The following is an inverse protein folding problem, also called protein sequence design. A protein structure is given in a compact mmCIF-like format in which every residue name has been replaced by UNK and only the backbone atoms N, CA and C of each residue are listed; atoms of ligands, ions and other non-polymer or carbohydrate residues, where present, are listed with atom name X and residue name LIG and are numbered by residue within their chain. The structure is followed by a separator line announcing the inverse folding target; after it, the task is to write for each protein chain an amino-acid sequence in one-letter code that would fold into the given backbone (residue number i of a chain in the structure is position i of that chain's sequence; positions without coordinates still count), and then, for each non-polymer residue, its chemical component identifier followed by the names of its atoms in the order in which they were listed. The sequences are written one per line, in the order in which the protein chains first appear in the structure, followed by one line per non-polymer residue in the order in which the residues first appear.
data_IF_667145660408
#
_entry.id   IF_667145660408
#
_cell.length_a   1.000
_cell.length_b   1.000
_cell.length_c   1.000
_cell.angle_alpha   90.00
_cell.angle_beta   90.00
_cell.angle_gamma   90.00
#
_symmetry.space_group_name_H-M   'P 1'
#
loop_
_entity.id
_entity.type
_entity.pdbx_description
1 polymer ?
#
# COMPACT_ATOMS: atom_id res chain seq x y z
N UNK A 1 -7.62 -3.39 21.05
CA UNK A 1 -8.32 -2.73 20.61
C UNK A 1 -8.56 -2.89 19.07
N UNK A 2 -10.39 -2.94 18.68
CA UNK A 2 -10.29 -3.39 17.55
C UNK A 2 -10.51 -2.34 16.56
N UNK A 3 -9.58 -3.24 15.17
CA UNK A 3 -9.11 -2.01 14.49
C UNK A 3 -11.05 -1.92 13.56
N UNK A 4 -11.55 -2.58 13.87
CA UNK A 4 -13.59 -2.13 13.08
C UNK A 4 -13.55 -1.05 13.79
N UNK A 5 -13.31 -0.47 15.03
CA UNK A 5 -13.73 0.45 15.88
C UNK A 5 -12.71 1.91 15.35
N UNK A 6 -11.42 1.62 14.64
CA UNK A 6 -10.86 2.49 14.86
C UNK A 6 -11.07 3.61 13.45
N UNK A 7 -10.50 4.61 13.74
CA UNK A 7 -10.78 5.55 12.73
C UNK A 7 -10.11 5.65 11.40
N UNK A 8 -10.42 6.12 9.79
CA UNK A 8 -8.87 5.97 9.03
C UNK A 8 -7.27 6.02 9.42
N UNK A 9 -7.29 6.42 10.84
CA UNK A 9 -6.08 7.23 11.14
C UNK A 9 -5.79 7.35 12.73
N UNK A 10 -4.90 7.13 12.92
CA UNK A 10 -4.63 7.65 15.02
C UNK A 10 -3.34 6.99 15.33
N UNK A 11 -2.99 7.71 16.37
CA UNK A 11 -1.74 7.30 17.36
C UNK A 11 -1.91 6.72 18.27
N UNK A 12 -1.20 5.98 18.58
CA UNK A 12 -1.70 5.19 19.75
C UNK A 12 0.13 4.89 20.32
N UNK A 13 -0.13 5.07 21.91
CA UNK A 13 0.89 4.97 22.85
C UNK A 13 1.33 3.67 23.26
N UNK A 14 2.28 3.07 22.68
CA UNK A 14 2.78 2.16 23.03
C UNK A 14 3.54 1.78 24.43
N UNK A 15 3.48 0.85 25.63
CA UNK A 15 4.37 0.74 26.52
C UNK A 15 5.88 0.51 26.39
N UNK A 16 6.74 1.69 26.75
CA UNK A 16 8.26 1.83 26.14
C UNK A 16 8.63 1.43 27.95
N UNK A 17 9.13 -0.19 27.79
CA UNK A 17 10.15 -1.20 28.75
C UNK A 17 10.53 0.24 29.59
N UNK A 18 10.98 0.67 30.79
CA UNK A 18 11.20 1.88 31.57
C UNK A 18 12.83 2.16 31.10
N UNK A 19 13.73 3.15 30.48
CA UNK A 19 14.91 3.53 30.53
C UNK A 19 15.82 3.31 31.56
N UNK A 20 14.90 2.94 33.02
CA UNK A 20 16.01 1.96 34.06
C UNK A 20 17.24 1.10 33.76
N UNK A 21 16.75 -0.16 32.96
CA UNK A 21 17.59 -1.34 32.57
C UNK A 21 18.34 -0.95 31.27
N UNK A 22 18.87 -0.01 31.03
CA UNK A 22 19.71 0.36 29.69
C UNK A 22 21.39 0.57 30.41
N UNK A 23 21.95 0.04 29.65
CA UNK A 23 23.62 1.24 29.73
C UNK A 23 23.86 1.97 29.54
N UNK A 24 24.43 3.28 30.28
CA UNK A 24 24.33 4.50 29.48
C UNK A 24 24.30 4.87 28.52
N UNK A 25 23.77 5.53 27.32
CA UNK A 25 23.58 6.34 26.42
C UNK A 25 24.25 6.06 25.25
N UNK A 26 24.53 4.79 24.75
CA UNK A 26 25.12 4.85 23.16
C UNK A 26 23.94 5.25 22.40
N UNK A 27 24.36 6.65 22.29
CA UNK A 27 23.65 6.79 20.73
C UNK A 27 23.28 5.87 19.74
N UNK A 28 22.09 5.56 18.99
CA UNK A 28 22.16 4.94 18.50
C UNK A 28 22.17 5.86 16.71
N UNK A 29 23.74 5.26 16.44
CA UNK A 29 24.09 5.78 15.13
C UNK A 29 24.02 5.12 13.60
N UNK A 30 23.68 5.42 12.54
CA UNK A 30 23.18 4.79 11.42
C UNK A 30 24.84 4.93 10.77
N UNK A 31 25.68 3.41 10.35
CA UNK A 31 27.06 3.39 9.54
C UNK A 31 26.02 3.69 8.36
N UNK A 32 24.80 2.89 7.65
CA UNK A 32 24.70 3.18 6.59
C UNK A 32 23.52 3.01 6.22
N UNK A 33 22.99 3.59 5.13
CA UNK A 33 21.31 3.38 4.83
C UNK A 33 21.02 2.34 3.93
N UNK A 34 20.23 1.47 5.21
CA UNK A 34 19.98 0.48 4.59
C UNK A 34 18.59 -0.44 5.33
N UNK A 35 17.70 -1.97 4.65
CA UNK A 35 16.95 -2.09 5.00
C UNK A 35 17.00 -3.34 5.14
N UNK A 36 16.13 -4.05 6.66
CA UNK A 36 15.77 -5.31 6.97
C UNK A 36 14.23 -5.66 6.28
N UNK A 37 13.80 -6.30 5.84
CA UNK A 37 12.22 -7.00 5.93
C UNK A 37 12.48 -8.29 6.43
N UNK A 38 11.36 -8.82 6.57
CA UNK A 38 10.72 -9.78 7.30
C UNK A 38 8.94 -10.16 7.01
N UNK A 39 8.73 -11.44 6.52
CA UNK A 39 7.07 -11.48 5.97
C UNK A 39 7.16 -13.11 6.40
N UNK A 40 5.87 -13.10 7.38
CA UNK A 40 5.80 -14.17 8.10
C UNK A 40 4.94 -14.31 8.77
N UNK A 41 4.67 -15.52 9.47
CA UNK A 41 4.33 -15.42 11.27
C UNK A 41 5.28 -14.47 12.24
N UNK A 42 4.50 -14.00 13.21
CA UNK A 42 5.01 -13.33 14.29
C UNK A 42 6.39 -13.48 14.97
N UNK A 43 6.92 -12.66 14.91
CA UNK A 43 8.58 -13.18 15.43
C UNK A 43 8.47 -13.11 17.26
N UNK A 44 9.00 -14.45 17.28
CA UNK A 44 9.07 -14.01 19.13
C UNK A 44 10.06 -13.78 19.31
N UNK A 45 9.64 -13.09 20.32
CA UNK A 45 10.32 -12.22 21.54
C UNK A 45 11.27 -12.19 22.18
N UNK A 46 12.24 -12.87 21.57
CA UNK A 46 13.47 -13.10 22.15
C UNK A 46 14.58 -13.03 21.14
N UNK A 47 15.84 -12.32 21.66
CA UNK A 47 16.71 -11.71 20.64
C UNK A 47 17.44 -12.73 19.67
N UNK A 48 18.05 -14.16 20.95
CA UNK A 48 18.14 -15.38 20.32
C UNK A 48 17.61 -16.14 18.94
N UNK A 49 16.47 -15.76 18.81
CA UNK A 49 15.27 -16.30 18.07
C UNK A 49 15.13 -15.47 16.38
N UNK A 50 15.60 -14.07 17.01
CA UNK A 50 15.82 -13.31 15.41
C UNK A 50 16.44 -14.19 14.34
N UNK A 51 15.57 -13.85 12.96
CA UNK A 51 16.48 -14.05 11.71
C UNK A 51 18.07 -13.93 11.44
N UNK A 52 18.80 -14.54 11.33
CA UNK A 52 20.32 -14.37 11.21
C UNK A 52 20.69 -12.81 10.37
N UNK A 53 20.17 -13.02 9.48
CA UNK A 53 20.37 -11.51 8.47
C UNK A 53 19.62 -10.33 9.49
N UNK A 54 18.74 -10.73 10.09
CA UNK A 54 18.40 -9.33 11.10
C UNK A 54 19.82 -9.15 11.97
N UNK A 55 20.58 -9.94 12.48
CA UNK A 55 21.34 -9.79 13.13
C UNK A 55 22.99 -9.10 12.16
N UNK A 56 22.54 -9.91 11.17
CA UNK A 56 23.71 -9.40 9.66
C UNK A 56 23.26 -7.96 9.49
N UNK A 57 22.18 -7.70 9.31
CA UNK A 57 21.90 -6.06 8.77
C UNK A 57 22.02 -5.41 9.99
N UNK A 58 22.20 -5.29 11.36
CA UNK A 58 22.14 -4.57 12.50
C UNK A 58 23.42 -4.61 12.57
N UNK A 59 23.76 -5.25 12.84
CA UNK A 59 25.95 -4.92 12.95
C UNK A 59 26.50 -4.51 11.88
N UNK A 60 26.18 -4.29 10.37
CA UNK A 60 26.34 -3.87 8.91
C UNK A 60 25.86 -2.19 9.31
N UNK A 61 24.49 -1.86 10.27
CA UNK A 61 24.12 -0.43 9.50
C UNK A 61 23.96 -0.23 11.08
N UNK A 62 24.01 -0.45 11.95
CA UNK A 62 23.91 0.40 13.24
C UNK A 62 25.05 0.54 13.87
N UNK A 63 25.21 1.67 14.96
CA UNK A 63 25.82 1.53 15.85
C UNK A 63 25.09 1.79 17.05
N UNK A 64 25.47 1.10 18.44
CA UNK A 64 24.35 0.80 19.53
C UNK A 64 23.32 -0.28 19.06
N UNK A 65 21.89 -0.13 19.84
CA UNK A 65 20.86 -1.34 19.69
C UNK A 65 19.77 -0.67 19.58
N UNK A 66 19.11 -0.83 18.64
CA UNK A 66 17.36 -0.83 18.59
C UNK A 66 17.08 -1.90 19.50
N UNK A 67 17.44 -2.76 19.87
CA UNK A 67 16.13 -4.25 20.31
C UNK A 67 15.29 -3.95 21.78
N UNK A 68 16.07 -2.98 22.41
CA UNK A 68 14.87 -2.72 23.54
C UNK A 68 13.36 -2.02 22.95
N UNK A 69 14.02 -0.64 22.18
CA UNK A 69 12.64 -0.07 21.73
C UNK A 69 11.90 -1.16 20.26
N UNK A 70 12.88 -1.81 20.19
CA UNK A 70 12.09 -2.84 18.79
C UNK A 70 10.95 -3.65 19.36
N UNK A 71 12.07 -4.08 20.83
CA UNK A 71 10.62 -5.49 21.33
C UNK A 71 9.65 -4.78 22.07
N UNK A 72 9.70 -3.68 22.67
CA UNK A 72 8.53 -2.47 23.05
C UNK A 72 7.58 -2.29 22.07
N UNK A 73 7.89 -2.46 20.72
CA UNK A 73 7.05 -1.82 19.63
C UNK A 73 6.49 -3.09 19.40
N UNK A 74 6.96 -4.54 19.50
CA UNK A 74 6.78 -5.28 18.40
C UNK A 74 5.69 -6.39 19.55
N UNK A 75 6.10 -6.44 20.87
CA UNK A 75 5.05 -6.88 22.08
C UNK A 75 3.80 -6.35 21.73
N UNK A 76 3.90 -4.56 21.81
CA UNK A 76 2.46 -3.94 21.68
C UNK A 76 2.12 -4.56 20.18
N UNK A 77 2.84 -4.61 18.99
CA UNK A 77 1.89 -4.94 17.56
C UNK A 77 1.56 -6.51 17.85
N UNK A 78 2.08 -7.46 18.39
CA UNK A 78 1.81 -8.48 18.57
C UNK A 78 0.18 -8.58 19.11
N UNK A 79 0.22 -8.25 20.56
CA UNK A 79 -1.03 -7.63 20.99
C UNK A 79 -2.07 -7.79 20.45
N UNK A 80 -2.08 -6.04 19.51
CA UNK A 80 -2.81 -5.82 19.03
C UNK A 80 -3.23 -6.77 17.84
N UNK A 81 -2.16 -7.48 16.59
CA UNK A 81 -2.34 -8.31 15.94
C UNK A 81 -3.41 -9.34 16.07
N UNK A 82 -2.97 -9.97 17.44
CA UNK A 82 -3.91 -11.47 17.85
C UNK A 82 -5.29 -11.10 18.29
N UNK A 83 -5.06 -9.88 18.68
CA UNK A 83 -6.51 -9.14 19.22
C UNK A 83 -7.59 -8.88 18.11
N UNK A 84 -6.80 -8.78 17.04
CA UNK A 84 -7.36 -8.75 15.67
C UNK A 84 -7.34 -9.96 14.56
N UNK A 85 -6.98 -10.76 15.21
CA UNK A 85 -7.20 -12.37 14.24
C UNK A 85 -5.93 -12.19 13.48
N UNK A 86 -4.72 -11.63 13.74
CA UNK A 86 -3.78 -11.32 12.72
C UNK A 86 -2.70 -12.15 13.53
N UNK A 87 -2.26 -13.46 12.83
CA UNK A 87 -0.80 -14.02 13.18
C UNK A 87 0.13 -13.89 12.07
N UNK A 88 0.41 -13.34 11.03
CA UNK A 88 1.53 -13.01 9.78
C UNK A 88 1.26 -11.69 9.49
N UNK A 89 2.31 -10.95 9.41
CA UNK A 89 2.78 -9.74 8.91
C UNK A 89 4.35 -9.38 7.92
N UNK A 90 4.00 -8.02 7.52
CA UNK A 90 5.53 -8.02 6.83
C UNK A 90 5.79 -6.79 7.31
N UNK A 91 7.01 -7.11 8.00
CA UNK A 91 7.29 -6.41 8.96
C UNK A 91 9.26 -5.80 8.10
N UNK A 92 9.08 -4.01 8.08
CA UNK A 92 10.01 -3.66 7.52
C UNK A 92 10.89 -2.66 8.65
N UNK A 93 12.19 -2.45 8.19
CA UNK A 93 13.28 -1.44 9.44
C UNK A 93 13.92 -1.16 8.44
N UNK A 94 13.63 0.40 8.59
CA UNK A 94 14.64 1.09 7.41
C UNK A 94 15.22 1.91 7.93
N UNK A 95 16.40 1.74 8.00
CA UNK A 95 17.93 3.05 8.58
C UNK A 95 18.09 3.63 7.30
N UNK A 96 17.96 5.41 8.10
CA UNK A 96 18.47 6.09 6.51
C UNK A 96 19.14 7.13 7.21
N UNK A 97 20.42 7.23 6.50
CA UNK A 97 21.40 8.36 7.00
C UNK A 97 20.24 9.73 6.57
N UNK A 98 21.22 10.88 7.05
CA UNK A 98 20.84 11.97 6.86
C UNK A 98 20.71 13.04 4.93
N UNK A 99 19.54 13.15 4.71
CA UNK A 99 19.42 13.56 3.30
C UNK A 99 18.65 14.71 3.43
N UNK A 100 18.71 15.32 1.91
CA UNK A 100 17.66 16.57 1.45
C UNK A 100 16.70 15.63 0.91
N UNK A 101 16.85 14.94 0.50
CA UNK A 101 16.06 13.86 -0.98
C UNK A 101 14.16 14.20 -0.35
N UNK A 102 13.93 14.81 1.22
CA UNK A 102 12.65 14.73 1.42
C UNK A 102 12.59 16.33 1.98
N UNK A 103 13.37 17.35 1.89
CA UNK A 103 13.54 18.42 2.11
C UNK A 103 12.16 19.04 0.99
N UNK A 104 11.69 18.78 -0.10
CA UNK A 104 10.29 18.86 -0.68
C UNK A 104 9.61 17.64 -0.45
N UNK A 105 8.43 17.61 0.49
CA UNK A 105 7.29 16.69 1.24
C UNK A 105 6.81 15.52 -0.15
N UNK A 106 7.19 14.05 0.02
CA UNK A 106 6.15 13.14 -0.59
C UNK A 106 5.27 12.91 -0.74
N UNK A 107 4.19 13.70 -0.52
CA UNK A 107 2.58 13.62 0.01
C UNK A 107 1.77 12.25 -0.87
N UNK A 108 1.70 11.12 -0.34
CA UNK A 108 0.90 9.85 -1.43
C UNK A 108 0.07 9.67 0.16
N UNK A 109 -0.54 8.18 -0.48
CA UNK A 109 -1.46 7.69 0.03
C UNK A 109 -0.74 6.17 -0.26
N UNK A 110 -0.68 5.01 1.01
CA UNK A 110 -0.87 3.64 0.38
C UNK A 110 -1.82 3.23 -0.60
N UNK A 111 -1.33 2.36 -1.60
CA UNK A 111 -2.46 1.31 -2.09
C UNK A 111 -2.92 0.12 -1.63
N UNK A 112 -3.99 -0.38 -2.18
CA UNK A 112 -4.09 -1.70 -1.01
C UNK A 112 -3.16 -2.50 -1.16
N UNK A 113 -2.59 -2.93 -0.06
CA UNK A 113 -2.37 -4.31 -0.44
C UNK A 113 -2.86 -5.32 -1.29
N UNK A 114 -4.23 -5.72 -0.91
CA UNK A 114 -5.14 -6.73 -1.24
C UNK A 114 -6.05 -6.66 -1.50
N UNK A 115 -7.00 -6.86 -2.63
CA UNK A 115 -7.72 -6.33 -3.44
C UNK A 115 -8.86 -7.48 -2.74
N UNK A 116 -9.78 -6.70 -2.01
CA UNK A 116 -10.99 -7.78 -1.64
C UNK A 116 -11.87 -8.95 -2.55
N UNK A 117 -12.07 -10.20 -2.08
CA UNK A 117 -12.75 -10.96 -3.20
C UNK A 117 -14.01 -10.49 -3.51
N UNK A 118 -14.16 -10.08 -4.76
CA UNK A 118 -14.79 -9.90 -5.68
C UNK A 118 -15.69 -10.77 -5.65
N UNK A 119 -17.10 -10.55 -5.35
CA UNK A 119 -18.61 -11.30 -5.45
C UNK A 119 -18.67 -12.01 -6.52
N UNK A 120 -19.11 -13.36 -6.97
CA UNK A 120 -19.15 -14.06 -8.36
C UNK A 120 -20.52 -12.91 -8.37
N UNK A 121 -19.97 -12.10 -10.18
CA UNK A 121 -20.96 -11.53 -10.46
C UNK A 121 -22.31 -12.54 -10.93
N UNK A 122 -23.08 -12.86 -10.39
CA UNK A 122 -24.38 -13.60 -11.05
C UNK A 122 -24.34 -13.02 -12.37
N UNK A 123 -24.49 -13.15 -13.45
CA UNK A 123 -25.09 -12.39 -14.45
C UNK A 123 -26.83 -12.87 -14.17
N UNK A 124 -27.41 -12.06 -13.12
CA UNK A 124 -28.76 -11.73 -13.04
C UNK A 124 -29.19 -11.06 -14.59
N UNK A 125 -29.35 -11.55 -15.33
CA UNK A 125 -30.04 -10.66 -16.44
C UNK A 125 -31.42 -9.79 -16.38
N UNK A 126 -31.24 -8.99 -15.48
CA UNK A 126 -32.48 -8.26 -15.50
C UNK A 126 -32.65 -7.45 -16.48
N UNK A 127 -33.87 -7.65 -16.66
CA UNK A 127 -34.11 -7.37 -18.31
C UNK A 127 -34.99 -5.99 -17.56
N UNK A 128 -34.33 -5.28 -18.80
CA UNK A 128 -34.51 -3.82 -19.10
C UNK A 128 -36.08 -3.55 -19.02
N UNK A 129 -36.46 -3.18 -17.84
CA UNK A 129 -37.88 -2.99 -17.71
C UNK A 129 -38.28 -2.25 -16.55
N UNK A 130 -37.83 -1.03 -16.42
CA UNK A 130 -38.46 0.05 -15.56
C UNK A 130 -40.30 0.35 -15.57
N UNK A 131 -40.94 0.05 -13.96
CA UNK A 131 -42.56 0.26 -14.21
C UNK A 131 -42.12 1.90 -14.19
N UNK A 132 -42.67 2.84 -15.21
CA UNK A 132 -43.21 3.78 -14.72
C UNK A 132 -44.71 3.99 -14.18
N UNK A 133 -44.80 4.12 -13.11
CA UNK A 133 -46.36 4.63 -13.33
C UNK A 133 -46.15 5.84 -13.14
N UNK A 134 -47.10 7.06 -13.65
CA UNK A 134 -48.35 7.99 -13.75
C UNK A 134 -47.97 9.16 -13.38
N UNK A 135 -47.98 10.18 -14.02
CA UNK A 135 -48.76 11.28 -13.75
C UNK A 135 -49.43 12.08 -15.35
N UNK A 136 -50.79 12.41 -15.38
CA UNK A 136 -51.59 13.24 -16.23
C UNK A 136 -51.92 13.16 -17.64
N UNK A 137 -53.25 13.00 -17.76
CA UNK A 137 -54.04 13.14 -18.77
C UNK A 137 -53.90 14.51 -19.20
N UNK A 138 -53.72 14.80 -20.62
CA UNK A 138 -55.34 14.89 -21.43
C UNK A 138 -55.32 15.11 -22.81
N UNK A 139 -56.14 14.84 -23.45
CA UNK A 139 -57.08 15.06 -24.96
C UNK A 139 -56.42 15.02 -26.10
N UNK A 140 -57.62 14.18 -27.18
CA UNK A 140 -57.74 14.69 -28.25
C UNK A 140 -57.02 15.15 -29.46
N UNK A 141 -56.83 14.40 -30.82
CA UNK A 141 -57.81 14.01 -31.37
C UNK A 141 -57.07 13.77 -33.06
N UNK A 142 -57.17 12.67 -33.81
CA UNK A 142 -57.52 12.20 -35.23
C UNK A 142 -56.47 11.64 -36.42
N UNK A 143 -56.73 10.67 -37.56
CA UNK A 143 -56.28 9.52 -38.03
C UNK A 143 -55.83 9.74 -39.09
N UNK A 144 -55.51 8.63 -39.62
CA UNK A 144 -55.76 8.00 -41.16
C UNK A 144 -54.07 7.38 -41.75
N UNK A 145 -54.19 6.29 -42.31
CA UNK A 145 -54.92 4.95 -43.05
C UNK A 145 -53.71 4.03 -43.38
N UNK A 146 -53.96 3.16 -43.63
CA UNK A 146 -53.75 1.46 -44.40
C UNK A 146 -52.58 1.66 -45.59
N UNK A 147 -51.44 0.67 -45.49
CA UNK A 147 -51.68 -0.56 -46.44
C UNK A 147 -50.44 -1.46 -46.27
N UNK A 148 -50.54 -2.58 -45.73
CA UNK A 148 -50.73 -3.85 -46.21
C UNK A 148 -50.17 -5.04 -47.29
N UNK A 149 -49.80 -5.59 -46.63
CA UNK A 149 -49.44 -6.96 -47.39
C UNK A 149 -48.78 -7.38 -48.60
N UNK A 150 -47.58 -8.20 -48.38
CA UNK A 150 -46.91 -8.94 -49.55
C UNK A 150 -45.97 -9.81 -49.60
N UNK A 151 -46.02 -11.32 -48.89
CA UNK A 151 -44.84 -11.75 -48.58
C UNK A 151 -44.94 -13.15 -49.91
N UNK A 152 -43.44 -13.85 -50.34
CA UNK A 152 -43.61 -15.20 -49.76
C UNK A 152 -42.17 -15.43 -49.82
N UNK A 153 -41.85 -16.32 -49.07
CA UNK A 153 -41.49 -17.93 -48.56
C UNK A 153 -39.83 -18.11 -49.48
N UNK A 154 -39.06 -18.14 -48.57
CA UNK A 154 -37.81 -19.13 -48.52
C UNK A 154 -37.83 -20.20 -49.43
N UNK A 155 -36.23 -20.68 -49.53
CA UNK A 155 -35.29 -21.38 -47.97
C UNK A 155 -33.83 -20.92 -48.47
N UNK A 156 -33.15 -20.89 -47.29
CA UNK A 156 -31.84 -21.42 -47.61
C UNK A 156 -30.37 -20.89 -46.93
N UNK A 157 -30.27 -21.73 -45.55
CA UNK A 157 -28.69 -21.60 -44.77
C UNK A 157 -27.67 -21.06 -45.58
N UNK A 158 -26.41 -20.28 -45.02
CA UNK A 158 -25.83 -20.57 -44.42
C UNK A 158 -24.51 -19.45 -44.51
N UNK A 159 -24.44 -18.87 -43.46
CA UNK A 159 -23.08 -18.05 -43.37
C UNK A 159 -23.56 -17.96 -41.59
N UNK A 160 -21.60 -18.17 -41.17
CA UNK A 160 -21.29 -18.23 -40.04
C UNK A 160 -20.96 -16.48 -40.13
N UNK A 161 -21.22 -16.19 -38.51
CA UNK A 161 -20.62 -15.60 -37.60
C UNK A 161 -20.30 -15.49 -36.39
N UNK A 162 -18.93 -15.89 -36.27
CA UNK A 162 -17.90 -16.37 -35.26
C UNK A 162 -18.35 -14.48 -35.05
N UNK A 163 -18.39 -14.13 -33.98
CA UNK A 163 -17.85 -12.26 -33.60
C UNK A 163 -17.20 -13.47 -31.94
N UNK A 164 -15.99 -13.16 -32.03
CA UNK A 164 -14.97 -13.42 -30.94
C UNK A 164 -14.84 -12.07 -30.06
N UNK A 165 -15.72 -11.91 -29.60
CA UNK A 165 -15.47 -10.54 -28.20
C UNK A 165 -14.18 -11.02 -27.71
N UNK A 166 -12.62 -10.23 -28.21
CA UNK A 166 -11.84 -9.53 -27.51
C UNK A 166 -12.01 -9.28 -25.96
N UNK A 167 -11.53 -9.84 -25.21
CA UNK A 167 -11.84 -8.89 -23.73
C UNK A 167 -10.60 -7.41 -23.83
N UNK A 168 -11.54 -6.52 -23.80
CA UNK A 168 -10.46 -5.40 -23.16
C UNK A 168 -9.46 -5.73 -22.17
N UNK A 169 -8.24 -5.31 -22.86
CA UNK A 169 -6.91 -5.53 -21.79
C UNK A 169 -6.88 -4.63 -19.78
N UNK A 170 -7.45 -5.24 -19.70
CA UNK A 170 -7.47 -4.82 -18.09
C UNK A 170 -5.45 -4.60 -17.50
N UNK A 171 -5.99 -3.40 -17.46
CA UNK A 171 -4.20 -3.09 -16.86
C UNK A 171 -3.74 -3.97 -15.71
N UNK A 172 -2.65 -4.11 -15.48
CA UNK A 172 -2.13 -5.51 -14.66
C UNK A 172 -2.15 -4.55 -13.36
N UNK A 173 -3.37 -5.35 -12.65
CA UNK A 173 -3.69 -4.69 -11.17
C UNK A 173 -2.36 -5.09 -10.64
N UNK A 174 -1.81 -3.94 -9.58
CA UNK A 174 -0.79 -3.87 -8.63
C UNK A 174 -0.93 -5.05 -7.81
N UNK A 175 -2.24 -4.69 -7.52
CA UNK A 175 -2.87 -5.37 -6.12
C UNK A 175 -3.27 -7.26 -6.13
N UNK A 176 -3.02 -7.89 -4.85
CA UNK A 176 -3.05 -9.10 -4.88
C UNK A 176 -4.74 -9.74 -4.68
N UNK A 177 -4.89 -10.39 -5.24
CA UNK A 177 -6.73 -11.04 -4.86
C UNK A 177 -6.71 -11.20 -3.39
N UNK A 178 -7.68 -11.01 -2.22
CA UNK A 178 -6.98 -11.64 -1.06
C UNK A 178 -8.07 -12.67 -1.10
N UNK A 179 -8.10 -13.42 -0.36
CA UNK A 179 -9.07 -14.82 -0.15
C UNK A 179 -10.19 -14.51 1.08
N UNK A 180 -10.04 -13.58 1.53
CA UNK A 180 -10.66 -12.16 2.42
C UNK A 180 -11.60 -11.61 2.03
N UNK A 181 -13.21 -11.19 2.15
CA UNK A 181 -14.14 -10.35 1.32
C UNK A 181 -13.34 -8.77 2.11
N UNK A 182 -12.43 -8.83 3.34
CA UNK A 182 -12.91 -8.02 4.14
C UNK A 182 -11.36 -7.89 4.59
N UNK A 183 -10.00 -7.95 3.56
CA UNK A 183 -8.42 -7.71 3.73
C UNK A 183 -8.52 -6.88 4.81
N UNK A 184 -7.07 -6.78 5.25
CA UNK A 184 -6.45 -5.92 6.51
C UNK A 184 -6.52 -4.80 6.02
N UNK A 185 -5.55 -4.18 4.84
CA UNK A 185 -5.48 -3.02 4.36
C UNK A 185 -5.45 -2.05 5.47
N UNK A 186 -4.46 -1.83 6.07
CA UNK A 186 -4.16 -0.89 7.55
C UNK A 186 -2.58 -1.50 7.89
N UNK A 187 -2.27 -0.36 8.00
CA UNK A 187 -0.82 -0.29 8.77
C UNK A 187 -0.34 0.05 10.00
N UNK A 188 0.84 -0.49 10.71
CA UNK A 188 1.12 0.27 11.93
C UNK A 188 2.60 0.81 11.90
N UNK A 189 3.31 1.64 11.90
CA UNK A 189 4.07 2.25 11.69
C UNK A 189 4.48 2.99 12.92
N UNK A 190 6.19 2.92 13.24
CA UNK A 190 6.71 3.97 14.71
C UNK A 190 8.12 4.46 13.96
N UNK A 191 8.63 5.00 14.71
CA UNK A 191 10.11 5.84 14.33
C UNK A 191 11.02 5.19 15.65
N UNK A 192 12.27 4.72 15.61
CA UNK A 192 12.52 4.77 16.82
C UNK A 192 13.93 5.41 16.91
N UNK A 193 14.09 5.91 15.82
CA UNK A 193 15.28 7.00 15.76
C UNK A 193 15.01 8.34 14.96
N UNK A 194 15.13 9.19 15.21
CA UNK A 194 14.37 10.41 14.29
C UNK A 194 13.44 10.69 14.20
N UNK A 195 13.14 11.74 13.20
CA UNK A 195 11.33 11.98 13.39
C UNK A 195 10.82 11.52 12.73
N UNK A 196 9.15 11.25 13.16
CA UNK A 196 8.42 10.52 12.88
C UNK A 196 7.95 10.74 11.48
N UNK A 197 7.15 9.85 10.69
CA UNK A 197 6.23 10.13 9.40
C UNK A 197 5.10 11.43 9.84
N UNK A 198 5.24 12.26 8.83
CA UNK A 198 4.03 13.09 8.44
C UNK A 198 2.86 12.60 7.98
N UNK A 199 1.81 13.51 8.75
CA UNK A 199 0.39 12.90 8.08
C UNK A 199 -0.19 14.28 8.59
N UNK A 200 -1.48 14.50 7.10
CA UNK A 200 -2.24 15.28 6.89
C UNK A 200 -3.56 15.23 8.43
N UNK A 201 -3.69 15.86 8.99
CA UNK A 201 -4.99 15.76 10.39
C UNK A 201 -6.05 15.32 9.79
N UNK A 202 -6.48 14.42 10.69
CA UNK A 202 -8.00 14.01 10.03
C UNK A 202 -8.84 14.50 9.90
N UNK A 203 -8.84 16.03 10.19
CA UNK A 203 -9.63 16.86 9.59
C UNK A 203 -10.10 17.34 8.41
N UNK A 204 -8.78 17.11 7.87
CA UNK A 204 -8.80 17.72 6.80
C UNK A 204 -8.42 16.75 5.67
N UNK A 205 -7.66 15.75 6.10
CA UNK A 205 -7.14 14.39 5.06
C UNK A 205 -8.15 13.91 3.93
N UNK A 206 -9.04 13.85 4.11
CA UNK A 206 -10.39 13.56 3.08
C UNK A 206 -10.26 14.55 1.80
N UNK A 207 -9.81 16.15 2.27
CA UNK A 207 -9.42 16.86 1.10
C UNK A 207 -8.42 16.95 0.80
N UNK A 208 -7.18 16.76 1.54
CA UNK A 208 -6.02 16.29 0.98
C UNK A 208 -6.07 15.05 0.23
N UNK A 209 -7.15 13.94 0.47
CA UNK A 209 -7.10 12.74 -0.77
C UNK A 209 -7.37 13.22 -1.96
N UNK A 210 -8.94 14.07 -2.09
CA UNK A 210 -9.06 14.58 -3.17
C UNK A 210 -8.29 15.35 -4.28
N UNK A 211 -7.60 15.72 -3.31
CA UNK A 211 -6.80 16.99 -3.88
C UNK A 211 -6.09 16.24 -4.64
N UNK A 212 -4.90 15.02 -4.04
CA UNK A 212 -4.03 14.18 -4.39
C UNK A 212 -4.96 13.65 -5.49
N UNK A 213 -5.81 13.10 -5.65
CA UNK A 213 -6.42 12.50 -7.36
C UNK A 213 -6.96 13.20 -8.31
N UNK A 214 -7.07 14.42 -7.31
CA UNK A 214 -7.35 15.70 -8.70
C UNK A 214 -5.96 15.88 -9.83
N UNK A 215 -5.07 15.89 -8.67
CA UNK A 215 -3.47 16.63 -9.14
C UNK A 215 -2.97 15.01 -10.07
N UNK A 216 -3.00 13.48 -9.57
CA UNK A 216 -2.62 12.46 -10.07
C UNK A 216 -3.27 12.30 -11.47
N UNK A 217 -4.62 12.74 -11.68
CA UNK A 217 -5.77 12.70 -12.77
C UNK A 217 -5.27 13.63 -13.58
N UNK A 218 -5.44 15.08 -13.31
CA UNK A 218 -4.85 16.31 -13.92
C UNK A 218 -3.58 15.54 -14.78
N UNK A 219 -2.36 15.09 -13.82
CA UNK A 219 -1.00 14.58 -14.68
C UNK A 219 -1.10 13.69 -15.71
N UNK A 220 -1.88 12.51 -15.41
CA UNK A 220 -2.41 11.43 -16.42
C UNK A 220 -3.50 12.19 -17.65
N UNK A 221 -4.24 12.98 -17.41
CA UNK A 221 -4.68 13.85 -18.57
C UNK A 221 -4.01 14.64 -19.92
N UNK A 222 -3.12 15.35 -18.73
CA UNK A 222 -1.85 16.18 -19.72
C UNK A 222 -1.39 15.08 -20.63
N UNK A 223 -1.32 13.96 -20.44
CA UNK A 223 -0.36 12.81 -21.81
C UNK A 223 -1.33 11.82 -22.12
N UNK A 224 -2.58 11.53 -22.50
CA UNK A 224 -2.89 10.35 -22.88
C UNK A 224 -2.62 9.54 -23.43
N UNK A 225 -1.86 9.03 -24.11
CA UNK A 225 -0.67 8.72 -24.72
C UNK A 225 0.41 8.17 -24.58
N UNK A 226 0.89 8.24 -23.08
CA UNK A 226 2.00 7.34 -22.49
C UNK A 226 1.61 6.35 -21.84
N UNK A 227 1.68 5.21 -22.04
CA UNK A 227 1.49 4.14 -22.18
C UNK A 227 3.19 3.06 -21.60
N UNK A 228 3.44 3.56 -20.70
CA UNK A 228 4.36 2.94 -19.80
C UNK A 228 3.80 1.61 -19.24
N UNK A 229 5.13 0.99 -19.84
CA UNK A 229 5.46 -0.84 -19.70
C UNK A 229 6.68 -0.97 -18.28
N UNK A 230 7.67 0.53 -18.52
CA UNK A 230 8.63 0.45 -17.84
C UNK A 230 8.86 1.03 -16.55
N UNK A 231 8.82 1.02 -15.44
CA UNK A 231 9.24 1.28 -14.06
C UNK A 231 10.81 2.31 -14.17
N UNK A 232 11.14 2.20 -14.67
CA UNK A 232 12.21 3.12 -15.26
C UNK A 232 12.40 4.38 -16.35
N UNK A 233 11.25 4.39 -16.87
CA UNK A 233 10.71 5.36 -17.91
C UNK A 233 11.13 6.98 -17.55
N UNK A 234 11.60 7.65 -17.97
CA UNK A 234 12.14 9.05 -17.77
C UNK A 234 10.77 9.72 -17.68
N UNK A 235 9.77 9.73 -18.59
CA UNK A 235 8.63 10.44 -18.80
C UNK A 235 8.00 9.64 -17.20
N UNK A 236 7.72 9.06 -16.88
CA UNK A 236 7.02 8.48 -15.45
C UNK A 236 7.43 9.32 -14.42
N UNK A 237 8.89 9.22 -14.40
CA UNK A 237 9.77 9.81 -13.61
C UNK A 237 9.58 11.18 -13.08
N UNK A 238 9.57 12.01 -14.51
CA UNK A 238 9.47 13.35 -14.99
C UNK A 238 8.00 13.62 -14.47
N UNK A 239 6.89 12.98 -14.45
CA UNK A 239 5.34 13.42 -14.13
C UNK A 239 5.11 13.30 -12.45
N UNK A 240 5.89 11.90 -12.04
CA UNK A 240 5.91 11.67 -10.60
C UNK A 240 6.58 12.87 -9.77
N UNK A 241 7.46 13.33 -10.48
CA UNK A 241 8.01 14.63 -9.56
C UNK A 241 7.25 15.73 -10.11
N UNK A 242 6.99 16.18 -11.16
CA UNK A 242 5.86 17.13 -11.44
C UNK A 242 4.71 17.27 -10.25
N UNK A 243 4.48 15.99 -9.94
CA UNK A 243 3.10 15.25 -9.32
C UNK A 243 3.69 15.89 -7.73
N UNK A 244 4.32 15.42 -7.52
CA UNK A 244 5.41 15.31 -6.00
C UNK A 244 5.45 17.24 -5.79
N UNK A 245 5.93 17.85 -7.07
CA UNK A 245 5.93 19.64 -6.69
C UNK A 245 4.47 19.96 -6.23
N UNK A 246 3.91 19.49 -7.11
CA UNK A 246 2.58 20.27 -7.26
C UNK A 246 1.97 19.90 -6.01
N UNK A 247 1.69 18.38 -5.49
CA UNK A 247 1.63 18.36 -4.09
C UNK A 247 2.16 18.90 -2.72
N UNK A 248 3.21 18.98 -3.12
CA UNK A 248 4.25 19.71 -2.16
C UNK A 248 3.65 20.90 -1.78
N UNK A 249 3.12 22.19 -2.88
CA UNK A 249 2.26 23.12 -2.99
C UNK A 249 0.61 23.41 -2.20
N UNK A 250 0.19 22.76 -3.07
CA UNK A 250 -1.67 22.24 -2.65
C UNK A 250 -1.66 22.11 -1.33
N UNK A 251 -0.68 20.79 -0.81
CA UNK A 251 -1.23 20.40 0.18
C UNK A 251 -0.31 20.95 1.71
N UNK A 252 0.36 21.83 1.36
CA UNK A 252 1.36 22.59 2.48
C UNK A 252 0.65 23.53 3.32
N UNK A 253 -0.70 23.57 2.90
CA UNK A 253 -1.57 24.61 3.86
C UNK A 253 -2.71 23.53 4.96
N UNK A 254 -2.46 22.23 4.78
CA UNK A 254 -3.44 21.43 5.59
C UNK A 254 -2.85 20.93 7.15
N UNK A 255 -1.55 21.85 7.44
CA UNK A 255 -1.17 21.41 8.68
C UNK A 255 -0.49 19.92 8.62
N UNK A 256 0.39 19.62 9.34
CA UNK A 256 1.15 18.20 9.47
C UNK A 256 1.04 18.10 11.21
N UNK A 257 0.75 16.15 11.45
CA UNK A 257 0.77 15.56 13.13
C UNK A 257 1.91 14.76 12.85
N UNK A 258 2.42 14.38 13.48
CA UNK A 258 3.70 13.51 14.17
C UNK A 258 3.33 12.59 14.98
N UNK A 259 3.78 11.22 14.99
CA UNK A 259 3.99 10.60 16.04
C UNK A 259 4.89 10.98 17.19
N UNK A 260 5.10 10.83 18.70
CA UNK A 260 5.91 11.09 19.16
C UNK A 260 7.11 9.70 19.48
N UNK A 261 7.59 9.83 20.12
CA UNK A 261 8.75 8.98 20.84
C UNK A 261 7.52 7.38 21.62
N UNK A 262 7.74 6.62 20.91
CA UNK A 262 6.47 5.66 22.13
C UNK A 262 5.19 5.66 21.49
N UNK A 263 5.10 6.28 20.50
CA UNK A 263 3.61 6.42 20.07
C UNK A 263 4.11 5.65 18.53
N UNK A 264 2.89 4.80 18.19
CA UNK A 264 2.96 4.05 16.87
C UNK A 264 1.49 5.00 16.21
N UNK A 265 1.68 4.89 14.82
CA UNK A 265 0.32 5.09 14.11
C UNK A 265 -0.37 3.82 13.02
N UNK A 266 -1.54 3.35 13.97
CA UNK A 266 -2.51 3.06 12.70
C UNK A 266 -3.09 4.06 11.97
N UNK A 267 -3.08 3.34 10.23
CA UNK A 267 -3.67 3.82 9.32
C UNK A 267 -4.16 2.76 8.61
N UNK A 268 -5.06 3.34 7.88
CA UNK A 268 -5.74 2.95 6.31
C UNK A 268 -5.07 2.87 5.68
N UNK A 269 -5.26 1.75 4.54
CA UNK A 269 -4.82 2.22 3.33
C UNK A 269 -5.70 2.67 1.76
N UNK A 270 -5.06 3.09 0.69
CA UNK A 270 -6.21 2.76 -0.52
C UNK A 270 -6.75 4.41 -0.76
N UNK A 271 -6.98 4.19 -1.99
CA UNK A 271 -7.65 5.62 -2.35
C UNK A 271 -8.84 6.10 -1.43
N UNK A 272 -9.57 5.76 -1.17
CA UNK A 272 -11.09 5.78 -0.28
C UNK A 272 -11.06 6.19 1.59
N UNK A 273 -9.53 5.56 1.93
CA UNK A 273 -9.84 5.80 3.30
C UNK A 273 -8.34 5.82 3.50
N UNK A 274 -6.76 6.02 2.76
CA UNK A 274 -5.92 5.94 3.45
C UNK A 274 -5.32 7.64 4.03
N UNK A 275 -4.79 7.24 4.99
CA UNK A 275 -3.65 8.67 5.64
C UNK A 275 -2.91 8.99 4.29
N UNK A 276 -3.21 10.16 4.14
CA UNK A 276 -2.28 10.92 3.50
C UNK A 276 -1.24 11.26 4.12
N UNK A 277 0.26 11.04 4.00
CA UNK A 277 1.82 11.14 4.61
C UNK A 277 2.65 11.36 3.59
N UNK A 278 3.80 11.58 4.23
CA UNK A 278 4.97 11.91 3.88
C UNK A 278 6.27 11.49 4.62
N UNK A 279 7.39 11.35 4.40
CA UNK A 279 8.29 11.33 5.04
C UNK A 279 8.76 12.73 5.56
N UNK A 280 9.09 13.11 6.89
CA UNK A 280 9.68 14.32 7.44
C UNK A 280 10.84 14.63 6.81
N UNK A 281 11.51 16.15 7.15
CA UNK A 281 12.87 16.23 6.44
C UNK A 281 13.59 15.91 7.44
N UNK A 282 14.53 15.17 6.99
CA UNK A 282 15.59 14.26 7.59
C UNK A 282 16.92 14.33 7.44
N UNK A 283 17.65 15.59 7.66
CA UNK A 283 19.17 15.90 7.91
C UNK A 283 19.91 15.39 8.55
N UNK A 284 18.94 14.38 9.83
CA UNK A 284 19.73 13.26 10.77
C UNK A 284 19.44 11.80 10.29
N UNK A 285 20.16 10.80 10.80
CA UNK A 285 19.74 9.10 10.92
C UNK A 285 18.31 9.55 11.21
N UNK A 286 17.98 8.10 10.39
CA UNK A 286 16.50 7.66 10.75
C UNK A 286 16.18 6.37 10.89
N UNK A 287 15.74 5.65 11.97
CA UNK A 287 15.34 4.40 11.95
C UNK A 287 13.67 4.15 12.19
N UNK A 288 12.91 3.92 10.92
CA UNK A 288 11.48 3.83 10.96
C UNK A 288 10.88 2.68 10.29
N UNK A 289 9.95 1.71 11.32
CA UNK A 289 9.71 0.29 11.66
C UNK A 289 7.64 0.46 10.71
N UNK A 290 7.55 0.06 10.22
CA UNK A 290 6.29 -0.74 9.50
C UNK A 290 5.88 -2.06 9.33
N UNK A 291 4.65 -2.03 9.82
CA UNK A 291 4.17 -3.29 9.89
C UNK A 291 3.09 -3.25 8.97
N UNK A 292 2.81 -4.48 8.24
CA UNK A 292 1.63 -4.81 7.77
C UNK A 292 1.26 -6.05 7.48
N UNK A 293 0.25 -6.29 8.15
CA UNK A 293 -0.39 -7.51 8.52
C UNK A 293 -1.20 -7.89 7.07
N UNK A 294 -1.29 -9.41 7.17
CA UNK A 294 -2.16 -9.74 6.26
C UNK A 294 -2.42 -11.34 6.64
N UNK A 295 -3.38 -12.00 5.97
CA UNK A 295 -3.51 -13.30 6.54
C UNK A 295 -2.26 -14.45 5.49
N UNK A 296 -2.05 -15.53 5.79
CA UNK A 296 -0.66 -16.30 5.28
C UNK A 296 -0.85 -16.68 3.80
N UNK A 297 -1.94 -17.07 3.19
CA UNK A 297 -2.49 -17.10 2.20
C UNK A 297 -2.42 -15.55 1.07
N UNK A 298 -2.34 -14.73 1.50
CA UNK A 298 -2.53 -13.39 0.80
C UNK A 298 -0.99 -13.43 0.46
N UNK A 299 -0.61 -12.89 1.55
CA UNK A 299 1.12 -12.59 1.79
C UNK A 299 2.07 -13.89 1.09
N UNK A 300 1.45 -14.86 1.19
CA UNK A 300 2.17 -16.11 0.22
C UNK A 300 2.27 -15.24 -1.34
N UNK A 301 1.40 -15.23 -1.34
CA UNK A 301 0.71 -14.80 -2.71
C UNK A 301 1.17 -13.54 -3.58
N UNK A 302 1.42 -12.39 -2.20
CA UNK A 302 2.07 -11.44 -2.21
C UNK A 302 3.47 -11.94 -2.87
N UNK A 303 4.08 -12.63 -2.08
CA UNK A 303 5.85 -13.43 -2.06
C UNK A 303 6.12 -13.55 -2.97
N UNK A 304 4.70 -14.35 -3.73
CA UNK A 304 5.30 -15.47 -5.54
C UNK A 304 5.68 -14.90 -6.19
N UNK A 305 4.71 -13.35 -6.53
CA UNK A 305 4.55 -12.44 -7.37
C UNK A 305 6.05 -11.39 -7.69
N UNK A 306 6.85 -11.82 -6.51
CA UNK A 306 8.46 -11.12 -7.00
C UNK A 306 9.24 -12.49 -6.90
N UNK A 307 8.75 -13.62 -6.74
CA UNK A 307 9.66 -14.61 -6.97
C UNK A 307 10.28 -15.00 -5.88
N UNK A 308 9.48 -14.63 -4.83
CA UNK A 308 10.00 -14.94 -3.04
C UNK A 308 9.48 -16.19 -2.82
N UNK A 309 9.82 -16.85 -1.70
CA UNK A 309 9.45 -17.66 -1.00
C UNK A 309 8.94 -17.64 0.29
N UNK A 310 7.86 -17.95 1.36
CA UNK A 310 7.46 -17.58 2.38
C UNK A 310 7.78 -18.54 3.40
N UNK A 311 8.05 -18.55 4.85
CA UNK A 311 8.64 -17.03 5.42
C UNK A 311 9.95 -16.32 4.55
N UNK A 312 10.04 -15.13 4.60
CA UNK A 312 11.34 -15.03 4.42
C UNK A 312 11.95 -13.68 5.35
N UNK A 313 12.71 -13.87 5.52
CA UNK A 313 13.96 -12.34 5.86
C UNK A 313 14.92 -12.02 5.02
N UNK A 314 15.22 -10.84 4.65
CA UNK A 314 16.42 -10.26 3.88
C UNK A 314 16.48 -9.03 4.03
N UNK A 315 17.54 -8.25 3.72
CA UNK A 315 18.12 -7.04 3.66
C UNK A 315 18.67 -6.32 1.77
N UNK A 316 18.44 -5.56 2.17
CA UNK A 316 18.65 -4.44 0.83
C UNK A 316 19.79 -3.40 1.45
N UNK A 317 20.42 -2.72 0.27
CA UNK A 317 21.31 -1.59 0.92
C UNK A 317 22.96 -2.25 2.15
N UNK A 318 22.64 -3.21 1.92
CA UNK A 318 24.12 -3.52 2.70
C UNK A 318 25.19 -4.29 1.72
N UNK A 319 26.64 -3.90 1.35
CA UNK A 319 27.50 -4.19 0.40
C UNK A 319 27.52 -5.46 0.09
N UNK A 320 27.67 -5.77 -1.00
CA UNK A 320 27.77 -7.52 -1.53
C UNK A 320 29.40 -7.79 -0.66
N UNK A 321 29.17 -8.80 0.33
CA UNK A 321 30.59 -9.33 0.89
C UNK A 321 30.02 -10.48 -0.06
N UNK A 322 30.67 -10.89 -0.96
CA UNK A 322 30.78 -12.16 -1.77
C UNK A 322 32.07 -12.85 -1.17
N UNK A 323 31.95 -13.57 -0.15
CA UNK A 323 32.90 -14.65 0.61
C UNK A 323 32.83 -15.65 -0.57
N UNK A 324 34.26 -15.83 -1.00
CA UNK A 324 34.48 -17.08 -1.70
C UNK A 324 33.56 -18.58 -1.06
N UNK A 325 33.06 -19.11 -1.05
CA UNK A 325 32.04 -20.64 -0.72
C UNK A 325 30.74 -20.72 -0.16
N UNK A 326 30.04 -19.73 -0.30
CA UNK A 326 28.47 -20.01 0.32
C UNK A 326 27.78 -19.20 -0.64
N UNK A 327 27.33 -20.16 -1.68
CA UNK A 327 25.77 -19.78 -2.55
C UNK A 327 24.62 -19.17 -1.80
N UNK A 328 25.05 -17.83 -1.47
CA UNK A 328 23.59 -17.30 -0.97
C UNK A 328 24.13 -15.34 -1.40
N UNK A 329 23.45 -15.26 -2.27
CA UNK A 329 22.89 -14.38 -2.93
C UNK A 329 22.57 -13.83 -4.81
N UNK A 330 21.56 -14.21 -4.89
CA UNK A 330 21.27 -14.14 -6.26
C UNK A 330 20.54 -12.79 -5.98
N UNK A 331 21.23 -12.09 -7.29
CA UNK A 331 20.41 -10.88 -7.38
C UNK A 331 19.35 -11.13 -8.19
N UNK A 332 18.39 -10.41 -7.36
CA UNK A 332 16.91 -10.10 -8.13
C UNK A 332 16.97 -8.59 -8.70
N UNK A 333 17.99 -8.52 -9.95
CA UNK A 333 18.38 -7.30 -10.11
C UNK A 333 18.35 -7.54 -11.45
N UNK A 334 18.83 -8.24 -12.33
CA UNK A 334 19.27 -8.46 -13.63
C UNK A 334 19.05 -9.94 -14.41
N UNK A 335 17.82 -9.44 -14.93
CA UNK A 335 17.02 -9.81 -16.44
C UNK A 335 16.23 -10.04 -16.28
N UNK A 336 15.59 -8.77 -17.08
CA UNK A 336 14.14 -9.06 -17.84
C UNK A 336 14.26 -7.62 -18.82
#
# INVERSE_FOLDING_TARGET
MDVKSLPDFRFIPYPVKSKELLPPDEPITLNASSSWTYCGPLLTLESCNLPSSFNTWAEATLSGSILPSLFSFLAYVHDFLTKNNQSHYWLTIRASKGSDEFDTPRWHTDDLFFSPLKPPINHRRESLLSPITNLLKSTWTGPTTNQDLSTPISPSNLQTNHHDHCPEPTPPTAQIPSISPTPTNWKLTTTLLGPGTLFIPPATNHLARATQQAVKTAARAADPTHICVSVRCVGCAMAAESVRARLAVELGGHGTVQASAGECVFFRVGEDKGAVHSEPRSHGDRVFVNVVPGHEADLRALMAKWGMEYPRAWCVGLPLVIEEGEECLRDVGGQI
#
